data_IF_226785478247
#
_entry.id   IF_226785478247
#
_cell.length_a   1.000
_cell.length_b   1.000
_cell.length_c   1.000
_cell.angle_alpha   90.00
_cell.angle_beta   90.00
_cell.angle_gamma   90.00
#
_symmetry.space_group_name_H-M   'P 1'
#
loop_
_entity.id
_entity.type
_entity.pdbx_description
1 polymer ?
#
# COMPACT_ATOMS: atom_id res chain seq x y z
N UNK A 1 -6.04 -14.94 5.78
CA UNK A 1 -4.91 -14.66 5.41
C UNK A 1 -4.84 -14.34 3.81
N UNK A 2 -3.85 -13.33 2.93
CA UNK A 2 -4.24 -12.64 1.74
C UNK A 2 -2.80 -12.51 1.49
N UNK A 3 -2.48 -12.98 0.16
CA UNK A 3 -1.03 -12.58 0.23
C UNK A 3 -0.90 -11.63 -1.23
N UNK A 4 -0.70 -10.56 -0.90
CA UNK A 4 0.00 -9.18 -1.65
C UNK A 4 0.87 -9.02 -2.62
N UNK A 5 1.02 -8.78 -3.40
CA UNK A 5 2.34 -8.97 -4.29
C UNK A 5 3.02 -7.75 -4.87
N UNK A 6 4.18 -6.68 -4.65
CA UNK A 6 4.01 -5.44 -5.16
C UNK A 6 5.44 -5.92 -5.43
N UNK A 7 5.91 -4.73 -6.49
CA UNK A 7 7.16 -4.46 -7.38
C UNK A 7 7.94 -3.88 -6.15
N UNK A 8 9.08 -4.56 -5.91
CA UNK A 8 10.01 -4.87 -5.32
C UNK A 8 10.90 -3.22 -5.20
N UNK A 9 11.24 -2.96 -6.64
CA UNK A 9 12.33 -1.77 -7.07
C UNK A 9 11.09 -0.60 -7.25
N UNK A 10 9.97 -0.66 -7.35
CA UNK A 10 9.36 0.58 -7.62
C UNK A 10 8.87 1.67 -6.48
N UNK A 11 8.64 0.67 -5.23
CA UNK A 11 8.19 1.84 -4.29
C UNK A 11 9.30 3.24 -3.92
N UNK A 12 8.32 3.65 -2.75
CA UNK A 12 9.07 4.75 -1.99
C UNK A 12 10.61 3.99 -1.47
N UNK A 13 11.27 5.29 -1.70
CA UNK A 13 12.84 4.55 -1.74
C UNK A 13 12.78 6.09 -0.08
N UNK A 14 12.72 4.98 0.87
CA UNK A 14 13.07 4.78 2.42
C UNK A 14 14.95 4.89 2.21
N UNK A 15 15.73 5.74 1.89
CA UNK A 15 16.96 5.99 1.83
C UNK A 15 17.59 5.17 3.34
N UNK A 16 17.39 4.92 4.64
CA UNK A 16 17.94 4.51 6.06
C UNK A 16 17.52 2.87 5.57
N UNK A 17 16.82 2.24 4.72
CA UNK A 17 16.09 0.81 4.52
C UNK A 17 17.12 0.18 3.96
N UNK A 18 17.79 0.70 2.62
CA UNK A 18 18.97 0.29 1.72
C UNK A 18 20.04 0.71 1.90
N UNK A 19 20.36 1.24 3.02
CA UNK A 19 21.94 1.59 3.41
C UNK A 19 22.67 0.40 3.29
N UNK A 20 24.02 0.52 2.64
CA UNK A 20 25.48 -0.74 3.10
C UNK A 20 25.41 -0.83 4.22
N UNK A 21 24.88 -2.42 4.81
CA UNK A 21 25.57 -2.20 6.68
C UNK A 21 24.26 -2.11 7.06
N UNK A 22 22.66 -1.79 7.20
CA UNK A 22 21.73 -1.37 7.83
C UNK A 22 21.49 -2.91 7.86
N UNK A 23 22.05 -3.83 9.42
CA UNK A 23 21.23 -4.88 9.55
C UNK A 23 19.52 -4.83 10.70
N UNK A 24 19.40 -2.99 10.52
CA UNK A 24 18.04 -3.04 11.24
C UNK A 24 17.12 -2.79 10.12
N UNK A 25 17.26 -2.55 8.83
CA UNK A 25 16.11 -2.24 7.86
C UNK A 25 14.65 -2.67 7.80
N UNK A 26 14.22 -4.29 8.57
CA UNK A 26 13.28 -4.45 9.21
C UNK A 26 12.70 -3.88 9.95
N UNK A 27 13.59 -3.45 11.25
CA UNK A 27 12.89 -2.18 11.77
C UNK A 27 12.29 -0.70 11.79
N UNK A 28 13.38 -0.63 10.74
CA UNK A 28 13.08 1.02 10.03
C UNK A 28 11.83 0.93 9.12
N UNK A 29 11.51 -0.32 8.59
CA UNK A 29 10.42 -0.75 7.85
C UNK A 29 9.03 -0.50 8.34
N UNK A 30 9.09 -1.68 9.95
CA UNK A 30 8.23 -1.55 10.46
C UNK A 30 8.28 -0.17 11.05
N UNK A 31 8.66 0.20 11.54
CA UNK A 31 8.42 1.94 12.10
C UNK A 31 8.06 2.85 11.45
N UNK A 32 8.16 3.34 10.13
CA UNK A 32 7.76 3.18 8.98
C UNK A 32 5.93 2.85 8.82
N UNK A 33 6.19 1.93 8.88
CA UNK A 33 4.35 1.10 8.81
C UNK A 33 3.82 1.60 9.81
N UNK A 34 4.47 1.04 11.03
CA UNK A 34 3.44 1.93 11.70
C UNK A 34 3.37 3.56 12.26
N UNK A 35 4.42 4.55 11.53
CA UNK A 35 3.80 5.97 11.38
C UNK A 35 3.07 6.03 10.33
N UNK A 36 3.42 5.25 9.13
CA UNK A 36 2.25 5.47 8.05
C UNK A 36 0.58 4.68 8.44
N UNK A 37 1.11 3.51 9.67
CA UNK A 37 -0.05 2.66 10.47
C UNK A 37 -1.42 3.56 10.61
N UNK A 38 -1.55 5.17 10.00
CA UNK A 38 -3.50 5.32 10.21
C UNK A 38 -3.80 5.60 11.93
N UNK A 39 -2.74 5.70 12.92
CA UNK A 39 -3.04 5.99 13.87
C UNK A 39 -3.81 4.45 14.68
N UNK A 40 -3.42 3.35 14.34
CA UNK A 40 -4.25 2.09 14.98
C UNK A 40 -3.28 1.69 15.39
N UNK A 41 -3.00 1.50 17.12
CA UNK A 41 -2.30 0.79 17.70
C UNK A 41 -2.19 -0.77 17.71
N UNK A 42 -3.18 -1.31 17.23
CA UNK A 42 -3.59 -2.85 16.87
C UNK A 42 -2.82 -3.47 16.38
N UNK A 43 -2.34 -2.61 15.30
CA UNK A 43 -1.67 -3.21 14.12
C UNK A 43 0.04 -3.08 14.15
N UNK A 44 0.48 -4.60 14.16
CA UNK A 44 1.72 -4.77 14.06
C UNK A 44 2.34 -5.41 12.86
N UNK A 45 3.28 -4.43 12.09
CA UNK A 45 4.30 -5.28 10.77
C UNK A 45 5.42 -6.17 11.33
N UNK A 46 5.50 -7.41 10.93
CA UNK A 46 6.95 -8.01 11.12
C UNK A 46 7.56 -8.07 9.54
N UNK A 47 8.88 -8.26 9.53
CA UNK A 47 8.97 -7.98 8.11
C UNK A 47 10.40 -8.93 8.10
N UNK A 48 10.45 -10.01 7.23
CA UNK A 48 11.65 -11.02 6.86
C UNK A 48 11.68 -10.85 5.83
N UNK A 49 12.90 -10.37 5.74
CA UNK A 49 13.81 -10.07 3.86
C UNK A 49 13.02 -9.07 3.60
N UNK A 50 12.39 -9.64 2.11
CA UNK A 50 11.62 -8.78 1.62
C UNK A 50 9.98 -8.69 1.86
N UNK A 51 9.34 -9.87 2.23
CA UNK A 51 7.81 -10.43 3.18
C UNK A 51 7.65 -9.30 4.15
N UNK A 52 6.67 -8.68 4.15
CA UNK A 52 5.95 -7.76 5.40
C UNK A 52 4.75 -8.72 5.53
N UNK A 53 4.52 -9.12 6.95
CA UNK A 53 3.40 -9.56 7.45
C UNK A 53 2.92 -8.74 8.63
N UNK A 54 1.72 -8.24 8.50
CA UNK A 54 0.56 -7.26 8.81
C UNK A 54 -0.40 -8.70 10.26
N UNK A 55 -0.32 -8.02 10.93
CA UNK A 55 -1.38 -8.85 11.87
C UNK A 55 -1.75 -7.42 12.82
N UNK A 56 -3.12 -8.19 12.96
CA UNK A 56 -3.78 -7.17 13.93
C UNK A 56 -5.39 -6.92 13.69
N UNK A 57 -6.37 -6.18 14.37
CA UNK A 57 -7.54 -5.71 14.30
C UNK A 57 -7.73 -4.46 13.94
N UNK A 58 -8.87 -4.20 12.77
CA UNK A 58 -8.65 -3.03 12.22
C UNK A 58 -10.55 -2.81 12.25
N UNK A 59 -11.10 -1.51 12.58
CA UNK A 59 -12.43 -1.32 12.56
C UNK A 59 -12.82 -1.15 11.32
N UNK A 60 -12.73 -1.30 10.49
CA UNK A 60 -12.91 -0.97 8.61
C UNK A 60 -11.74 -1.85 7.74
N UNK A 61 -12.22 -2.31 6.56
CA UNK A 61 -11.75 -2.76 5.59
C UNK A 61 -10.75 -2.26 4.88
N UNK A 62 -11.42 -0.56 4.47
CA UNK A 62 -10.49 0.25 3.46
C UNK A 62 -8.95 0.63 4.98
N UNK A 63 -9.19 0.66 5.89
CA UNK A 63 -8.27 1.06 6.91
C UNK A 63 -6.77 -0.34 6.70
N UNK A 64 -7.72 -1.57 6.95
CA UNK A 64 -6.61 -2.69 6.46
C UNK A 64 -6.09 -2.74 5.17
N UNK A 65 -6.73 -2.22 3.93
CA UNK A 65 -6.20 -2.05 2.39
C UNK A 65 -5.57 -0.79 2.36
N UNK A 66 -5.65 0.04 3.16
CA UNK A 66 -4.47 1.67 3.27
C UNK A 66 -3.41 0.77 3.28
N UNK A 67 -3.19 0.35 4.94
CA UNK A 67 -2.21 -0.36 6.01
C UNK A 67 -1.42 -1.25 4.81
N UNK A 68 -2.16 -2.02 4.03
CA UNK A 68 -1.58 -3.28 3.19
C UNK A 68 -0.82 -2.45 1.76
N UNK A 69 -1.16 -1.40 1.68
CA UNK A 69 -0.60 -0.43 0.13
C UNK A 69 0.65 0.50 0.82
N UNK A 70 0.78 0.96 1.83
CA UNK A 70 1.74 1.36 2.73
C UNK A 70 2.78 1.08 2.61
N UNK A 71 2.63 -0.37 3.48
CA UNK A 71 3.77 -1.39 3.53
C UNK A 71 4.03 -1.97 2.33
N UNK A 72 3.41 -2.31 1.28
CA UNK A 72 3.85 -2.83 0.44
C UNK A 72 4.73 -1.86 -1.27
N UNK A 73 4.18 -0.88 -0.91
CA UNK A 73 4.37 0.36 -1.94
C UNK A 73 6.02 0.50 -1.58
N UNK A 74 6.79 0.34 -0.17
CA UNK A 74 7.90 0.40 -0.16
C UNK A 74 9.17 -0.11 -1.42
N UNK A 75 9.92 0.64 -1.77
CA UNK A 75 11.29 -0.30 -2.06
C UNK A 75 11.72 -1.51 -1.38
N UNK A 76 11.93 -2.12 -1.94
CA UNK A 76 12.34 -3.90 -1.31
C UNK A 76 11.66 -4.94 -0.35
N UNK A 77 10.42 -4.20 -0.69
CA UNK A 77 8.99 -5.12 0.08
C UNK A 77 8.61 -5.89 -1.85
N UNK A 78 8.63 -7.30 -1.78
CA UNK A 78 8.04 -8.19 -3.01
C UNK A 78 6.96 -8.42 -2.93
N UNK A 79 6.33 -8.95 -1.45
CA UNK A 79 5.09 -9.36 -0.70
C UNK A 79 4.69 -8.85 0.17
N UNK A 80 3.07 -8.90 0.66
CA UNK A 80 2.94 -8.12 1.75
C UNK A 80 1.51 -9.49 2.31
N UNK A 81 2.00 -9.76 3.63
CA UNK A 81 1.08 -11.22 3.98
C UNK A 81 0.24 -10.57 4.87
N UNK A 82 -0.88 -10.40 4.48
CA UNK A 82 -2.00 -9.83 5.61
C UNK A 82 -2.65 -10.68 5.98
N UNK A 83 -2.66 -10.92 7.75
CA UNK A 83 -3.07 -11.66 8.34
C UNK A 83 -4.38 -10.37 9.57
N UNK A 84 -4.35 -9.45 9.30
CA UNK A 84 -5.24 -8.72 9.70
C UNK A 84 -6.91 -8.64 9.93
N UNK A 85 -7.46 -8.70 11.11
CA UNK A 85 -8.73 -9.03 11.05
C UNK A 85 -9.94 -7.73 11.48
N UNK A 86 -11.23 -7.80 10.43
CA UNK A 86 -11.60 -6.62 10.63
C UNK A 86 -12.81 -6.99 11.26
N UNK A 87 -13.18 -5.90 12.43
CA UNK A 87 -14.00 -6.41 13.57
C UNK A 87 -15.08 -5.08 12.74
N UNK A 88 -15.60 -4.29 11.52
CA UNK A 88 -16.30 -3.51 11.37
C UNK A 88 -17.26 -4.14 10.34
N UNK A 89 -18.04 -3.42 9.91
CA UNK A 89 -19.55 -4.51 8.58
C UNK A 89 -18.28 -4.83 7.64
N UNK A 90 -18.53 -6.11 6.88
CA UNK A 90 -18.12 -6.37 5.56
C UNK A 90 -18.68 -5.62 4.55
N UNK A 91 -17.76 -4.50 4.20
CA UNK A 91 -17.56 -4.01 2.96
C UNK A 91 -16.87 -4.71 1.61
N UNK A 92 -17.53 -4.52 0.59
CA UNK A 92 -16.72 -4.80 -0.69
C UNK A 92 -15.33 -4.26 -0.41
N UNK A 93 -14.41 -5.38 -1.04
CA UNK A 93 -12.99 -4.99 -1.11
C UNK A 93 -12.70 -4.41 -2.14
N UNK A 94 -11.66 -2.87 -2.21
CA UNK A 94 -11.30 -2.32 -3.30
C UNK A 94 -10.81 -3.43 -4.11
N UNK A 95 -10.43 -2.76 -5.35
CA UNK A 95 -9.29 -3.36 -6.54
C UNK A 95 -8.04 -2.90 -6.39
N UNK A 96 -7.32 -3.60 -6.83
CA UNK A 96 -5.47 -3.22 -6.61
C UNK A 96 -4.97 -3.06 -7.82
N UNK A 97 -4.22 -2.23 -8.28
CA UNK A 97 -3.71 -1.84 -9.71
C UNK A 97 -2.32 -1.18 -9.21
N UNK A 98 -2.17 -2.56 -10.19
CA UNK A 98 -0.22 -1.64 -10.60
C UNK A 98 -0.25 -0.76 -11.53
N UNK A 99 0.37 0.68 -10.73
CA UNK A 99 0.78 1.39 -11.92
C UNK A 99 1.52 1.17 -13.05
N UNK A 100 1.70 1.23 -14.57
CA UNK A 100 2.81 0.70 -15.42
C UNK A 100 3.30 2.11 -15.73
N UNK A 101 4.63 1.31 -16.81
CA UNK A 101 5.31 2.75 -17.22
C UNK A 101 4.74 3.31 -17.87
N UNK A 102 4.17 4.53 -18.16
CA UNK A 102 3.10 5.84 -18.73
C UNK A 102 1.87 5.64 -18.47
N UNK A 103 1.45 5.29 -17.54
CA UNK A 103 0.24 5.22 -17.13
C UNK A 103 -0.04 6.85 -16.12
N UNK A 104 -0.85 7.18 -16.53
CA UNK A 104 -1.68 8.30 -16.15
C UNK A 104 -2.80 7.47 -14.74
N UNK A 105 -3.24 8.55 -13.97
CA UNK A 105 -4.34 8.20 -13.27
C UNK A 105 -5.30 7.80 -13.74
N UNK A 106 -5.85 9.17 -14.59
CA UNK A 106 -6.73 9.19 -15.80
C UNK A 106 -6.70 7.56 -16.57
N UNK A 107 -5.83 7.11 -17.05
CA UNK A 107 -5.83 6.18 -18.03
C UNK A 107 -6.09 5.13 -17.00
N UNK A 108 -5.65 4.81 -15.74
CA UNK A 108 -6.29 3.29 -14.84
C UNK A 108 -7.68 3.71 -14.49
N UNK A 109 -8.50 5.10 -14.57
CA UNK A 109 -9.66 5.07 -13.89
C UNK A 109 -10.48 5.07 -15.40
N UNK A 110 -10.23 5.00 -16.20
CA UNK A 110 -10.78 4.61 -17.79
C UNK A 110 -10.39 3.68 -18.13
N UNK A 111 -9.34 2.23 -17.59
CA UNK A 111 -9.42 0.75 -17.98
C UNK A 111 -10.22 0.50 -16.44
N UNK A 112 -10.11 0.68 -15.47
CA UNK A 112 -11.11 0.39 -14.46
C UNK A 112 -12.39 0.65 -14.05
N UNK A 113 -13.06 1.89 -14.44
CA UNK A 113 -14.33 2.14 -14.50
C UNK A 113 -14.38 2.92 -15.66
N UNK A 114 -14.36 2.44 -17.16
CA UNK A 114 -14.21 3.27 -18.36
C UNK A 114 -14.38 4.55 -18.52
N UNK A 115 -14.57 4.94 -17.37
CA UNK A 115 -14.38 6.65 -17.55
C UNK A 115 -13.26 7.35 -16.74
N UNK A 116 -12.25 8.14 -17.85
CA UNK A 116 -10.93 8.89 -17.33
C UNK A 116 -11.29 9.39 -16.37
N UNK A 117 -12.57 10.60 -16.34
CA UNK A 117 -12.93 11.19 -15.03
C UNK A 117 -13.06 10.71 -13.51
N UNK A 118 -13.15 9.14 -13.50
CA UNK A 118 -13.21 9.04 -11.97
C UNK A 118 -12.20 8.76 -11.36
N UNK A 119 -10.80 9.62 -12.16
CA UNK A 119 -9.48 9.50 -11.29
C UNK A 119 -9.25 10.46 -9.86
N UNK A 120 -10.13 11.12 -9.83
CA UNK A 120 -10.67 12.17 -8.43
C UNK A 120 -10.99 10.93 -7.17
N UNK A 121 -11.52 9.79 -7.81
CA UNK A 121 -12.11 8.81 -6.61
C UNK A 121 -10.84 7.84 -6.74
N UNK A 122 -9.88 7.79 -7.06
CA UNK A 122 -8.85 6.48 -6.64
C UNK A 122 -7.65 7.63 -6.42
N UNK A 123 -7.81 9.12 -6.33
CA UNK A 123 -6.95 10.26 -6.23
C UNK A 123 -7.51 10.14 -4.12
N UNK A 124 -8.32 10.39 -3.69
CA UNK A 124 -9.21 10.31 -2.53
C UNK A 124 -8.97 8.87 -1.82
N UNK A 125 -9.15 7.98 -2.58
CA UNK A 125 -8.62 6.56 -1.66
C UNK A 125 -7.35 6.40 -1.45
N UNK A 126 -6.62 6.64 -1.96
CA UNK A 126 -5.02 6.09 -1.75
C UNK A 126 -4.66 7.76 -0.90
N UNK A 127 -5.17 9.03 -0.39
CA UNK A 127 -4.41 10.29 0.90
C UNK A 127 -4.59 9.28 1.77
N UNK A 128 -3.67 9.58 2.72
CA UNK A 128 -2.60 10.76 2.43
C UNK A 128 -1.07 9.99 1.54
N UNK A 129 -1.26 9.13 1.01
CA UNK A 129 0.29 7.90 0.64
C UNK A 129 0.00 8.90 -0.49
N UNK A 130 -0.92 8.95 -1.37
CA UNK A 130 -0.77 10.09 -2.88
C UNK A 130 -1.25 11.58 -2.71
N UNK A 131 -0.18 12.26 -1.99
CA UNK A 131 -0.56 13.92 -2.27
C UNK A 131 -1.07 14.64 -3.64
N UNK A 132 -0.89 14.11 -4.78
CA UNK A 132 -1.17 14.36 -5.79
C UNK A 132 -1.25 13.63 -6.93
N UNK A 133 -2.61 13.54 -7.95
CA UNK A 133 -2.71 12.71 -8.98
C UNK A 133 -1.96 12.59 -9.62
N UNK A 134 -0.62 13.50 -9.93
CA UNK A 134 0.26 13.27 -10.87
C UNK A 134 1.71 12.62 -10.55
N UNK A 135 1.29 12.66 -9.37
CA UNK A 135 2.61 11.73 -8.84
C UNK A 135 2.33 10.06 -8.10
N UNK A 136 1.84 9.67 -9.42
CA UNK A 136 2.19 8.17 -9.36
C UNK A 136 3.70 8.14 -9.97
N UNK A 137 4.14 6.80 -9.97
CA UNK A 137 5.52 6.38 -10.22
C UNK A 137 4.98 4.60 -10.72
N UNK A 138 5.83 4.02 -12.01
CA UNK A 138 5.75 2.99 -12.46
C UNK A 138 5.94 1.79 -11.06
N UNK A 139 5.05 0.63 -11.08
CA UNK A 139 5.35 -0.39 -9.93
C UNK A 139 4.78 0.27 -8.83
N UNK A 140 4.31 1.48 -8.59
CA UNK A 140 2.85 1.77 -7.55
C UNK A 140 1.71 0.91 -7.63
N UNK A 141 1.33 0.44 -6.57
CA UNK A 141 0.08 -0.37 -6.02
C UNK A 141 -1.08 0.70 -5.86
N UNK A 142 -2.01 1.13 -6.50
CA UNK A 142 -3.08 2.06 -5.60
C UNK A 142 -4.39 1.46 -5.76
N UNK A 143 -5.45 1.90 -4.81
CA UNK A 143 -6.52 1.52 -4.28
C UNK A 143 -7.29 1.86 -5.24
N UNK A 144 -8.09 0.80 -5.54
CA UNK A 144 -9.27 1.41 -6.66
C UNK A 144 -10.54 1.28 -6.02
N UNK A 145 -11.19 1.99 -5.58
CA UNK A 145 -12.65 1.71 -4.91
C UNK A 145 -13.43 1.53 -5.85
N UNK A 146 -14.90 0.61 -5.47
CA UNK A 146 -15.96 0.16 -6.41
C UNK A 146 -16.84 1.72 -6.78
#
# INVERSE_FOLDING_TARGET
>A
MSLFSFVKEAGQKLAKLFAPGNANASDDLKKHIEEVGLGNPDVHATVEGDKVTLTGTVASQEEKEKIILAAGNIAGVASVDDQITVSGPAVAAARFVVVKKGDTLSAISLAVYGNANQYNKIFEANKPQLSNPDKIYPGQTLRIPE
#
